data_IF_971291089564
#
_entry.id   IF_971291089564
#
_cell.length_a   1.000
_cell.length_b   1.000
_cell.length_c   1.000
_cell.angle_alpha   90.00
_cell.angle_beta   90.00
_cell.angle_gamma   90.00
#
_symmetry.space_group_name_H-M   'P 1'
#
loop_
_entity.id
_entity.type
_entity.pdbx_description
1 polymer ?
#
# COMPACT_ATOMS: atom_id res chain seq x y z
N UNK A 1 -16.21 -2.70 -23.71
CA UNK A 1 -16.39 -1.76 -21.89
C UNK A 1 -15.27 -2.28 -21.44
N UNK A 2 -14.23 -1.13 -20.94
CA UNK A 2 -13.00 -1.49 -20.11
C UNK A 2 -13.76 -1.54 -18.50
N UNK A 3 -13.58 -2.94 -17.92
CA UNK A 3 -13.72 -3.28 -16.99
C UNK A 3 -12.76 -2.82 -15.42
N UNK A 4 -13.43 -1.49 -14.58
CA UNK A 4 -12.54 -0.38 -14.20
C UNK A 4 -12.61 -1.15 -13.00
N UNK A 5 -11.54 -0.64 -11.95
CA UNK A 5 -11.59 -1.12 -10.53
C UNK A 5 -12.69 -0.31 -9.61
N UNK A 6 -13.76 0.77 -10.24
CA UNK A 6 -14.51 0.82 -9.75
C UNK A 6 -15.77 -0.38 -9.79
N UNK A 7 -16.23 -1.18 -10.68
CA UNK A 7 -16.82 -2.14 -11.23
C UNK A 7 -16.77 -3.17 -10.59
N UNK A 8 -15.57 -3.58 -10.58
CA UNK A 8 -14.80 -4.82 -9.97
C UNK A 8 -15.23 -4.54 -8.19
N UNK A 9 -14.52 -3.22 -7.40
CA UNK A 9 -15.11 -2.98 -6.26
C UNK A 9 -16.43 -3.32 -5.75
N UNK A 10 -17.56 -3.20 -6.86
CA UNK A 10 -18.98 -3.20 -6.68
C UNK A 10 -19.29 -4.55 -6.55
N UNK A 11 -18.66 -5.17 -8.06
CA UNK A 11 -19.14 -6.43 -7.89
C UNK A 11 -18.40 -7.65 -6.76
N UNK A 12 -17.54 -7.37 -6.79
CA UNK A 12 -16.83 -7.89 -5.52
C UNK A 12 -17.82 -7.76 -4.25
N UNK A 13 -18.06 -6.54 -3.49
CA UNK A 13 -18.73 -6.21 -2.61
C UNK A 13 -20.14 -7.10 -2.53
N UNK A 14 -20.62 -7.04 -4.35
CA UNK A 14 -21.76 -7.99 -4.14
C UNK A 14 -21.70 -9.71 -4.33
N UNK A 15 -20.62 -9.74 -4.30
CA UNK A 15 -20.14 -11.14 -4.18
C UNK A 15 -20.25 -12.32 -5.81
N UNK A 16 -20.56 -11.01 -6.70
CA UNK A 16 -20.41 -11.68 -8.04
C UNK A 16 -19.21 -12.27 -8.67
N UNK A 17 -19.29 -13.48 -9.42
CA UNK A 17 -18.04 -14.12 -10.00
C UNK A 17 -16.91 -13.57 -10.75
N UNK A 18 -17.95 -12.69 -11.71
CA UNK A 18 -16.86 -11.14 -12.40
C UNK A 18 -15.81 -10.30 -11.83
N UNK A 19 -16.09 -10.02 -10.92
CA UNK A 19 -15.72 -9.06 -10.02
C UNK A 19 -14.26 -9.66 -8.71
N UNK A 20 -14.89 -10.91 -8.62
CA UNK A 20 -13.84 -11.44 -7.63
C UNK A 20 -12.85 -12.01 -9.12
N UNK A 21 -13.35 -12.55 -10.16
CA UNK A 21 -12.40 -13.50 -11.52
C UNK A 21 -11.34 -12.08 -11.50
N UNK A 22 -11.97 -10.91 -11.94
CA UNK A 22 -11.13 -9.94 -11.99
C UNK A 22 -10.13 -9.13 -11.03
N UNK A 23 -11.03 -9.33 -9.97
CA UNK A 23 -9.92 -8.97 -8.81
C UNK A 23 -8.73 -10.28 -8.38
N UNK A 24 -8.87 -11.49 -8.82
CA UNK A 24 -7.61 -12.22 -8.56
C UNK A 24 -6.59 -12.09 -9.59
N UNK A 25 -7.04 -11.95 -11.28
CA UNK A 25 -6.34 -12.09 -11.94
C UNK A 25 -5.73 -10.51 -12.22
N UNK A 26 -5.91 -9.23 -11.61
CA UNK A 26 -5.31 -7.89 -12.05
C UNK A 26 -4.38 -8.11 -10.56
N UNK A 27 -4.65 -8.40 -9.44
CA UNK A 27 -4.50 -7.57 -7.74
C UNK A 27 -3.28 -8.83 -7.27
N UNK A 28 -3.96 -10.15 -7.26
CA UNK A 28 -2.97 -11.54 -6.67
C UNK A 28 -1.42 -11.25 -7.21
N UNK A 29 -1.09 -10.90 -8.35
CA UNK A 29 0.20 -10.37 -8.81
C UNK A 29 1.00 -9.59 -7.60
N UNK A 30 0.27 -8.71 -7.58
CA UNK A 30 0.52 -7.10 -6.46
C UNK A 30 0.57 -7.84 -4.67
N UNK A 31 -0.63 -8.94 -4.53
CA UNK A 31 -0.32 -9.25 -3.36
C UNK A 31 0.76 -10.49 -3.33
N UNK A 32 1.21 -10.76 -4.49
CA UNK A 32 2.74 -11.68 -3.95
C UNK A 32 3.77 -10.50 -3.37
N UNK A 33 3.98 -9.86 -4.59
CA UNK A 33 4.56 -8.92 -4.40
C UNK A 33 4.96 -8.18 -3.04
N UNK A 34 3.89 -8.23 -2.11
CA UNK A 34 3.62 -7.34 -1.02
C UNK A 34 4.11 -8.46 0.46
N UNK A 35 3.52 -10.06 -0.38
CA UNK A 35 3.88 -10.78 1.02
C UNK A 35 5.49 -11.14 0.80
N UNK A 36 6.11 -10.91 -0.47
CA UNK A 36 7.52 -11.61 -0.99
C UNK A 36 8.58 -10.57 -0.30
N UNK A 37 7.66 -9.17 0.19
CA UNK A 37 8.20 -7.80 0.54
C UNK A 37 8.63 -8.04 2.21
N UNK A 38 7.08 -8.32 2.35
CA UNK A 38 6.88 -7.99 4.17
C UNK A 38 6.62 -9.51 4.90
N UNK A 39 6.27 -10.37 4.92
CA UNK A 39 6.67 -11.90 4.74
C UNK A 39 7.38 -13.05 4.09
N UNK A 40 6.73 -13.90 4.97
CA UNK A 40 7.81 -15.24 4.21
C UNK A 40 7.20 -15.37 2.80
N UNK A 41 7.99 -15.46 1.54
CA UNK A 41 7.03 -15.35 0.36
C UNK A 41 6.40 -16.79 -0.24
N UNK A 42 5.58 -16.92 0.95
CA UNK A 42 5.02 -18.41 0.72
C UNK A 42 3.92 -18.15 0.09
N UNK A 43 3.46 -19.31 -1.12
CA UNK A 43 1.83 -19.02 -1.72
C UNK A 43 0.98 -19.12 -0.44
N UNK A 44 0.76 -20.24 0.49
CA UNK A 44 -0.18 -20.40 1.39
C UNK A 44 -0.44 -19.07 2.31
N UNK A 45 0.53 -18.49 2.50
CA UNK A 45 0.25 -16.94 3.12
C UNK A 45 -0.76 -15.79 1.99
N UNK A 46 -0.28 -16.13 0.71
CA UNK A 46 -1.40 -15.21 -0.43
C UNK A 46 -2.73 -15.81 -0.20
N UNK A 47 -2.76 -17.43 0.11
CA UNK A 47 -3.89 -18.02 -0.10
C UNK A 47 -4.37 -17.57 1.22
N UNK A 48 -4.59 -17.01 2.43
CA UNK A 48 -4.75 -16.75 4.15
C UNK A 48 -4.99 -15.14 3.58
N UNK A 49 -4.12 -14.28 3.08
CA UNK A 49 -4.32 -13.10 2.79
C UNK A 49 -5.96 -13.08 1.70
N UNK A 50 -5.90 -13.72 0.84
CA UNK A 50 -7.48 -14.00 0.05
C UNK A 50 -8.41 -14.14 0.74
N UNK A 51 -8.40 -14.74 1.84
CA UNK A 51 -9.74 -15.29 2.43
C UNK A 51 -10.17 -14.28 2.98
N UNK A 52 -9.04 -13.64 3.95
CA UNK A 52 -8.99 -12.57 4.50
C UNK A 52 -9.58 -11.11 4.41
N UNK A 53 -9.33 -10.81 2.91
CA UNK A 53 -9.93 -10.23 2.00
C UNK A 53 -11.22 -10.19 1.74
N UNK A 54 -11.57 -11.30 1.52
CA UNK A 54 -13.20 -11.87 1.24
C UNK A 54 -14.15 -11.81 1.90
N UNK A 55 -13.72 -12.21 3.32
CA UNK A 55 -14.50 -11.93 4.84
C UNK A 55 -15.73 -11.06 4.84
N UNK A 56 -16.48 -10.22 5.15
CA UNK A 56 -17.29 -9.43 4.90
C UNK A 56 -17.13 -8.75 6.19
N UNK A 57 -16.56 -9.19 7.39
CA UNK A 57 -16.56 -7.94 8.52
C UNK A 57 -15.04 -7.61 8.19
N UNK A 58 -13.89 -7.82 7.31
CA UNK A 58 -12.98 -7.46 7.09
C UNK A 58 -13.07 -6.76 5.80
N UNK A 59 -13.66 -6.82 5.03
CA UNK A 59 -13.83 -6.98 3.24
C UNK A 59 -13.63 -5.32 3.22
N UNK A 60 -12.03 -5.27 2.50
CA UNK A 60 -11.84 -3.70 1.92
C UNK A 60 -12.96 -3.49 0.92
N UNK A 61 -13.94 -4.35 0.45
CA UNK A 61 -14.66 -3.46 -0.57
C UNK A 61 -15.97 -3.30 0.33
N UNK A 62 -16.01 -3.29 1.47
CA UNK A 62 -17.06 -2.71 2.61
C UNK A 62 -16.64 -1.37 2.78
N UNK A 63 -15.49 -1.51 2.81
CA UNK A 63 -15.11 -0.39 3.74
C UNK A 63 -14.39 1.33 3.10
N UNK A 64 -14.49 0.45 1.93
CA UNK A 64 -14.12 1.43 1.06
C UNK A 64 -15.35 2.67 -0.26
N UNK A 65 -15.04 3.22 0.01
CA UNK A 65 -16.05 4.39 -1.11
C UNK A 65 -15.33 4.02 -2.09
N UNK A 66 -15.74 4.58 -3.33
CA UNK A 66 -15.65 4.67 -4.96
C UNK A 66 -13.98 5.37 -4.42
N UNK A 67 -13.08 4.85 -4.65
CA UNK A 67 -11.31 5.72 -5.07
C UNK A 67 -10.62 5.21 -6.54
N UNK A 68 -9.84 6.10 -7.05
CA UNK A 68 -9.31 5.91 -7.87
C UNK A 68 -8.33 4.42 -8.17
N UNK A 69 -7.80 3.75 -8.58
CA UNK A 69 -7.04 2.57 -8.35
C UNK A 69 -6.06 2.61 -7.92
N UNK A 70 -5.13 3.90 -7.73
CA UNK A 70 -4.23 3.76 -6.89
C UNK A 70 -4.06 4.14 -5.33
N UNK A 71 -5.76 4.57 -5.08
CA UNK A 71 -6.14 4.65 -4.06
C UNK A 71 -6.19 3.30 -3.15
N UNK A 72 -7.27 2.69 -4.28
CA UNK A 72 -7.22 1.25 -4.29
C UNK A 72 -6.29 0.73 -3.39
N UNK A 73 -4.93 0.69 -4.22
CA UNK A 73 -4.08 -0.76 -4.16
C UNK A 73 -2.80 0.08 -2.49
N UNK A 74 -3.58 1.39 -2.39
CA UNK A 74 -2.77 1.57 -0.81
C UNK A 74 -3.23 0.87 -0.09
N UNK A 75 -4.93 0.90 0.18
CA UNK A 75 -5.79 0.33 0.98
C UNK A 75 -5.61 -0.91 1.07
N UNK A 76 -5.24 -1.79 -0.10
CA UNK A 76 -5.04 -3.35 -0.38
C UNK A 76 -3.65 -3.93 0.79
N UNK A 77 -2.25 -3.04 0.00
CA UNK A 77 -1.50 -2.98 1.07
C UNK A 77 -1.67 -3.19 2.94
N UNK A 78 -2.92 -2.09 2.87
CA UNK A 78 -2.68 -2.26 4.32
C UNK A 78 -3.52 -3.78 4.68
N UNK A 79 -4.59 -4.03 4.17
CA UNK A 79 -5.21 -5.09 4.29
C UNK A 79 -4.11 -6.48 4.28
N UNK A 80 -3.44 -6.51 3.31
CA UNK A 80 -2.13 -7.64 3.04
C UNK A 80 -1.18 -7.52 4.13
N UNK A 81 -0.59 -6.37 5.01
CA UNK A 81 0.10 -6.38 6.07
C UNK A 81 -0.35 -6.64 7.25
N UNK A 82 -2.23 -6.21 7.11
CA UNK A 82 -3.06 -6.65 8.85
C UNK A 82 -2.61 -8.22 8.96
N UNK A 83 -2.70 -8.89 7.44
CA UNK A 83 -2.91 -10.45 7.52
C UNK A 83 -1.23 -11.19 7.86
N UNK A 84 -0.41 -10.60 8.02
CA UNK A 84 1.07 -10.86 8.32
C UNK A 84 1.22 -10.85 9.88
N UNK A 85 2.46 -11.80 10.04
CA UNK A 85 2.93 -11.85 11.18
C UNK A 85 3.59 -10.66 11.54
N UNK A 86 3.30 -9.94 12.70
CA UNK A 86 4.21 -8.74 12.98
C UNK A 86 5.24 -8.88 13.86
N UNK A 87 6.64 -8.87 13.44
CA UNK A 87 7.86 -9.40 14.26
C UNK A 87 7.86 -8.07 15.82
N UNK A 88 7.98 -8.62 16.73
CA UNK A 88 8.25 -8.34 17.93
C UNK A 88 9.40 -7.11 17.70
N UNK A 89 10.02 -6.09 17.59
CA UNK A 89 11.52 -5.63 18.46
C UNK A 89 11.60 -5.58 19.65
N UNK A 90 12.77 -6.30 19.27
CA UNK A 90 13.90 -6.14 20.22
C UNK A 90 13.84 -4.65 20.97
N UNK A 91 13.90 -3.60 20.21
CA UNK A 91 13.97 -2.02 20.78
C UNK A 91 12.93 -1.35 20.17
N UNK A 92 11.76 -1.28 21.21
CA UNK A 92 10.92 -0.35 20.59
C UNK A 92 10.78 1.14 20.60
N UNK A 93 9.95 1.51 19.78
CA UNK A 93 10.08 2.74 19.43
C UNK A 93 8.34 3.22 19.59
N UNK A 94 7.72 4.26 19.66
CA UNK A 94 6.38 4.54 19.16
C UNK A 94 6.82 6.12 18.34
N UNK A 95 5.35 6.30 17.50
CA UNK A 95 5.28 7.59 16.71
C UNK A 95 5.37 8.70 17.18
N UNK A 96 5.74 9.01 18.82
CA UNK A 96 5.45 10.22 19.10
C UNK A 96 7.15 10.51 19.27
N UNK A 97 7.79 9.10 19.88
CA UNK A 97 9.46 9.78 19.60
C UNK A 97 9.88 9.98 17.83
N UNK A 98 9.47 8.81 17.55
CA UNK A 98 9.59 9.41 15.80
C UNK A 98 9.20 10.62 15.22
N UNK A 99 8.23 11.01 15.24
CA UNK A 99 8.04 12.51 15.51
C UNK A 99 8.83 13.45 15.96
N UNK A 100 8.95 13.55 17.22
CA UNK A 100 9.31 14.47 17.65
C UNK A 100 11.08 14.72 17.45
N UNK A 101 11.74 13.17 17.04
CA UNK A 101 13.08 13.42 16.48
C UNK A 101 13.48 14.55 15.05
N UNK A 102 12.33 13.14 14.34
CA UNK A 102 12.46 13.85 12.77
C UNK A 102 11.88 15.19 12.67
N UNK A 103 11.49 15.80 13.23
CA UNK A 103 10.89 17.39 13.38
C UNK A 103 11.76 18.34 12.38
N UNK A 104 12.67 18.31 12.67
CA UNK A 104 13.78 19.30 11.46
C UNK A 104 14.20 18.82 10.35
N UNK A 105 13.89 17.69 10.12
CA UNK A 105 13.34 17.13 8.29
C UNK A 105 11.95 17.72 8.00
N UNK A 106 12.77 18.14 6.36
CA UNK A 106 11.48 18.68 5.46
C UNK A 106 10.77 17.63 5.15
N UNK A 107 9.47 17.91 4.81
CA UNK A 107 8.41 16.81 4.11
C UNK A 107 8.88 15.53 3.07
N UNK A 108 10.34 15.90 2.46
CA UNK A 108 10.30 14.64 1.38
C UNK A 108 11.33 14.32 1.84
N UNK A 109 12.67 14.52 3.18
CA UNK A 109 13.24 13.86 3.54
C UNK A 109 12.98 13.03 5.23
N UNK A 110 11.65 13.01 5.53
CA UNK A 110 10.76 12.29 6.30
C UNK A 110 10.04 11.29 5.59
N UNK A 111 10.08 11.99 4.18
CA UNK A 111 9.47 10.62 3.17
C UNK A 111 10.54 9.45 3.05
N UNK A 112 11.91 10.26 3.02
CA UNK A 112 12.64 9.09 2.38
C UNK A 112 13.28 8.19 3.71
N UNK A 113 13.22 8.94 4.58
CA UNK A 113 13.56 8.18 5.82
C UNK A 113 12.06 7.24 6.67
N UNK A 114 10.99 7.80 6.39
CA UNK A 114 9.69 6.61 6.76
C UNK A 114 9.74 5.71 5.69
N UNK A 115 10.27 5.64 4.62
CA UNK A 115 10.48 4.58 3.81
C UNK A 115 11.40 3.35 4.50
N UNK A 116 12.26 4.04 4.57
CA UNK A 116 13.06 2.74 5.49
C UNK A 116 12.30 2.03 6.28
N UNK A 117 11.28 2.41 6.89
CA UNK A 117 10.20 1.38 8.07
C UNK A 117 9.76 0.71 6.67
N UNK A 118 9.43 0.54 5.37
CA UNK A 118 9.01 -0.32 4.57
C UNK A 118 9.88 -1.05 3.94
N UNK A 119 10.63 -1.32 3.98
CA UNK A 119 12.07 -2.17 4.09
C UNK A 119 12.34 -1.64 2.63
N UNK A 120 12.34 -0.46 2.36
CA UNK A 120 13.23 -0.07 1.14
C UNK A 120 14.39 0.23 1.34
N UNK A 121 15.86 0.08 0.16
CA UNK A 121 17.01 0.23 0.47
C UNK A 121 17.04 1.65 -0.37
N UNK A 122 17.87 2.25 0.02
CA UNK A 122 18.07 3.88 -1.05
C UNK A 122 18.46 3.66 -2.29
N UNK A 123 18.90 2.88 -2.94
CA UNK A 123 18.36 2.05 -4.59
C UNK A 123 17.20 2.10 -4.77
N UNK A 124 16.54 1.46 -4.17
CA UNK A 124 14.90 1.64 -4.39
C UNK A 124 13.84 2.84 -4.11
N UNK A 125 14.61 3.53 -3.11
CA UNK A 125 14.01 4.56 -3.14
C UNK A 125 14.44 5.72 -3.32
N UNK A 126 15.51 6.17 -4.21
CA UNK A 126 15.54 6.93 -5.19
C UNK A 126 14.72 7.31 -6.23
N UNK A 127 14.56 5.71 -6.86
CA UNK A 127 13.64 6.05 -8.22
C UNK A 127 11.93 6.50 -7.69
N UNK A 128 11.73 5.99 -6.47
CA UNK A 128 10.24 6.36 -5.79
C UNK A 128 10.48 8.19 -5.86
N UNK A 129 11.49 8.63 -4.92
CA UNK A 129 11.08 9.94 -4.34
C UNK A 129 12.36 10.72 -5.61
N UNK A 130 12.31 10.55 -6.78
CA UNK A 130 12.94 10.93 -8.05
C UNK A 130 14.53 11.45 -7.40
N UNK A 131 15.50 11.03 -6.48
CA UNK A 131 16.45 11.55 -6.31
C UNK A 131 17.85 10.62 -6.12
N UNK A 132 18.81 11.18 -6.15
CA UNK A 132 20.00 10.47 -5.93
C UNK A 132 20.01 8.58 -4.60
N UNK A 133 20.45 7.91 -4.97
CA UNK A 133 20.27 6.57 -3.96
C UNK A 133 21.22 7.28 -2.95
N UNK A 134 22.59 7.81 -2.83
CA UNK A 134 23.54 8.72 -2.27
C UNK A 134 22.84 9.89 -2.13
N UNK A 135 21.78 10.52 -2.28
CA UNK A 135 20.94 11.81 -1.40
C UNK A 135 20.19 10.72 -0.52
N UNK A 136 19.56 9.82 -0.56
CA UNK A 136 18.74 9.02 0.20
C UNK A 136 19.30 8.29 1.78
N UNK A 137 20.61 7.82 1.54
CA UNK A 137 21.62 7.37 2.16
C UNK A 137 22.06 9.06 3.17
N UNK A 138 22.44 9.91 2.63
CA UNK A 138 22.85 11.13 3.44
C UNK A 138 21.61 11.49 4.56
N UNK A 139 20.47 11.41 4.02
CA UNK A 139 19.32 11.74 4.89
C UNK A 139 18.77 10.69 5.78
N UNK A 140 18.85 9.65 5.71
CA UNK A 140 18.63 8.05 6.48
C UNK A 140 20.00 8.22 7.57
N UNK A 141 20.86 8.20 7.40
CA UNK A 141 22.14 8.92 8.09
C UNK A 141 21.42 9.75 9.52
N UNK A 142 21.22 11.04 8.69
CA UNK A 142 20.68 12.28 9.16
C UNK A 142 19.65 11.86 10.65
N UNK A 143 19.08 11.01 9.70
CA UNK A 143 17.58 10.90 10.38
C UNK A 143 18.31 9.94 11.77
N UNK A 144 18.85 8.86 11.34
CA UNK A 144 19.35 7.70 12.76
C UNK A 144 20.11 8.98 13.49
N UNK A 145 21.08 9.69 13.49
CA UNK A 145 21.56 10.25 14.23
C UNK A 145 20.42 11.28 15.26
N UNK A 146 19.08 11.75 14.61
CA UNK A 146 18.51 12.52 15.10
C UNK A 146 17.99 11.17 16.01
N UNK A 147 17.43 10.45 15.48
CA UNK A 147 16.94 9.52 16.39
C UNK A 147 17.45 8.82 17.74
N UNK A 148 18.65 8.52 17.74
CA UNK A 148 20.10 7.83 18.37
C UNK A 148 19.98 9.04 19.58
N UNK A 149 19.79 10.31 19.44
CA UNK A 149 19.16 11.05 20.31
C UNK A 149 18.57 11.24 21.12
N UNK A 150 16.88 10.50 20.88
CA UNK A 150 15.65 10.33 21.22
C UNK A 150 15.83 9.07 22.33
N UNK A 151 16.97 8.12 21.69
CA UNK A 151 16.18 6.47 22.63
C UNK A 151 17.48 6.20 23.44
N UNK A 152 17.03 5.40 24.63
CA UNK A 152 17.97 5.09 25.43
C UNK A 152 18.46 4.00 25.10
N UNK A 153 18.37 2.83 24.06
CA UNK A 153 19.09 1.86 23.05
C UNK A 153 18.78 2.14 22.10
N UNK A 154 20.13 2.11 20.49
CA UNK A 154 20.03 2.13 19.45
C UNK A 154 20.58 1.42 19.04
N UNK A 155 20.24 0.70 17.70
CA UNK A 155 20.60 0.05 16.48
C UNK A 155 20.20 0.51 14.95
N UNK A 156 20.53 0.84 13.62
CA UNK A 156 20.39 0.88 12.79
C UNK A 156 19.66 0.14 11.94
N UNK A 157 18.60 -0.84 12.34
CA UNK A 157 17.41 -1.63 11.90
C UNK A 157 16.47 -0.72 12.86
N UNK A 158 16.54 0.22 13.76
CA UNK A 158 15.36 0.84 14.72
C UNK A 158 13.82 0.83 13.60
N UNK A 159 14.23 1.68 13.01
CA UNK A 159 12.47 1.48 11.97
C UNK A 159 12.22 0.75 11.35
N UNK A 160 12.94 -0.13 10.27
CA UNK A 160 12.43 -0.89 9.60
C UNK A 160 12.12 -2.32 10.76
N UNK A 161 12.81 -2.19 12.22
CA UNK A 161 12.35 -3.31 13.05
C UNK A 161 10.96 -3.13 13.64
N UNK A 162 10.07 -1.77 13.77
CA UNK A 162 9.03 -1.36 14.13
C UNK A 162 8.55 -0.93 13.14
N UNK A 163 8.73 -1.30 11.75
CA UNK A 163 7.96 -0.62 10.92
C UNK A 163 6.19 -1.14 10.62
N UNK A 164 6.06 -1.89 11.24
CA UNK A 164 4.71 -2.52 11.26
C UNK A 164 3.69 -1.31 12.27
N UNK A 165 4.24 -1.72 13.64
CA UNK A 165 3.71 -0.94 14.73
C UNK A 165 4.02 0.59 14.28
N UNK A 166 4.82 1.09 13.58
CA UNK A 166 4.74 2.65 13.04
C UNK A 166 3.46 2.53 12.33
N UNK A 167 3.97 1.96 11.19
CA UNK A 167 2.55 2.02 10.05
C UNK A 167 1.60 1.85 10.46
N UNK A 168 0.99 0.68 11.26
CA UNK A 168 -0.31 1.17 12.14
C UNK A 168 -0.90 2.41 12.90
N UNK A 169 0.34 2.79 14.03
CA UNK A 169 -0.20 3.82 14.48
C UNK A 169 -0.22 5.43 13.82
N UNK A 170 0.42 5.15 12.60
CA UNK A 170 0.50 6.39 11.77
C UNK A 170 -0.92 6.25 11.24
N UNK A 171 -1.24 5.18 10.80
CA UNK A 171 -2.31 4.88 10.09
C UNK A 171 -4.40 5.24 10.69
N UNK A 172 -3.45 5.18 12.46
CA UNK A 172 -5.02 5.56 13.41
C UNK A 172 -4.70 6.81 13.47
N UNK A 173 -3.81 7.51 13.07
CA UNK A 173 -3.29 9.13 13.49
C UNK A 173 -4.78 9.91 12.20
N UNK A 174 -5.58 9.19 11.61
CA UNK A 174 -6.22 9.87 10.29
C UNK A 174 -6.71 11.03 11.83
N UNK A 175 -7.20 12.17 10.67
CA UNK A 175 -7.57 13.40 11.20
C UNK A 175 -8.70 14.41 10.14
N UNK A 176 -9.52 14.97 10.14
CA UNK A 176 -10.79 15.73 9.52
C UNK A 176 -9.60 16.72 9.18
N UNK A 177 -8.53 17.16 8.99
CA UNK A 177 -7.26 17.96 8.82
C UNK A 177 -6.85 17.19 7.19
N UNK A 178 -6.50 15.85 7.15
CA UNK A 178 -5.75 15.05 6.56
C UNK A 178 -6.25 15.20 4.75
N UNK A 179 -5.39 15.38 4.10
CA UNK A 179 -5.34 15.46 2.51
C UNK A 179 -6.59 14.61 2.03
N UNK A 180 -7.16 15.02 0.86
CA UNK A 180 -8.23 13.91 0.48
C UNK A 180 -7.43 13.24 -0.94
N UNK A 181 -8.16 11.81 -1.41
CA UNK A 181 -7.59 11.13 -2.02
C UNK A 181 -7.44 11.93 -3.77
N UNK A 182 -8.37 13.01 -3.81
CA UNK A 182 -7.61 14.04 -4.93
C UNK A 182 -6.74 14.80 -4.55
N UNK A 183 -6.42 15.49 -3.48
CA UNK A 183 -4.95 16.35 -3.22
C UNK A 183 -3.66 15.01 -3.46
N UNK A 184 -4.17 14.03 -2.84
CA UNK A 184 -2.36 13.03 -3.20
C UNK A 184 -2.61 12.85 -4.58
N UNK A 185 -3.03 12.47 -5.36
CA UNK A 185 -3.36 12.23 -6.56
C UNK A 185 -2.66 13.72 -7.55
N UNK A 186 -3.59 14.71 -7.07
CA UNK A 186 -3.19 15.62 -7.74
C UNK A 186 -1.88 16.33 -7.59
N UNK A 187 -1.03 15.89 -6.46
CA UNK A 187 0.73 16.04 -6.11
C UNK A 187 1.45 15.12 -6.95
N UNK A 188 1.41 13.43 -7.01
CA UNK A 188 1.86 12.88 -8.11
C UNK A 188 1.96 12.99 -9.48
N UNK A 189 1.12 13.57 -9.92
CA UNK A 189 0.69 13.62 -11.23
C UNK A 189 1.09 14.95 -11.63
N UNK A 190 1.85 15.69 -10.75
CA UNK A 190 2.46 17.69 -10.82
C UNK A 190 0.84 18.61 -11.26
N UNK A 191 -0.14 17.95 -10.91
CA UNK A 191 -1.45 19.09 -11.47
C UNK A 191 -1.69 19.90 -10.15
N UNK A 192 -0.98 20.23 -9.10
CA UNK A 192 -1.36 20.73 -7.78
C UNK A 192 -0.46 22.34 -8.64
N UNK A 193 -1.78 23.26 -8.09
CA UNK A 193 -0.83 25.35 -7.95
C UNK A 193 0.22 25.33 -6.78
N UNK A 194 0.87 26.28 -7.37
CA UNK A 194 2.20 26.82 -6.39
C UNK A 194 1.22 27.26 -5.08
N UNK A 195 0.36 27.68 -4.86
CA UNK A 195 -0.29 28.29 -3.81
C UNK A 195 -0.73 26.80 -2.73
N UNK A 196 -1.64 25.62 -3.57
CA UNK A 196 -1.93 24.61 -2.98
C UNK A 196 -0.45 23.80 -1.81
N UNK A 197 0.36 23.79 -3.03
CA UNK A 197 1.88 23.10 -2.67
C UNK A 197 2.46 23.73 -1.50
N UNK A 198 2.17 25.01 -1.03
CA UNK A 198 2.76 25.12 0.55
C UNK A 198 1.89 25.36 1.30
N UNK A 199 0.65 25.34 1.09
CA UNK A 199 -0.47 25.04 2.29
C UNK A 199 -0.29 23.36 2.13
N UNK A 200 -0.13 22.80 1.54
CA UNK A 200 0.18 21.13 2.01
C UNK A 200 1.43 21.01 2.49
N UNK A 201 2.52 21.45 2.66
CA UNK A 201 3.63 21.00 3.15
C UNK A 201 3.47 21.84 4.42
N UNK A 202 3.20 23.06 4.84
CA UNK A 202 2.52 23.24 6.07
C UNK A 202 1.98 21.70 6.97
N UNK A 203 1.06 21.05 6.20
CA UNK A 203 0.18 20.21 6.83
C UNK A 203 0.79 19.02 6.95
N UNK A 204 1.92 18.50 5.69
CA UNK A 204 2.35 17.40 5.88
C UNK A 204 3.67 16.82 6.72
N UNK A 205 4.14 18.08 6.86
CA UNK A 205 5.14 18.25 7.48
C UNK A 205 5.45 17.68 9.11
N UNK A 206 3.88 17.54 9.50
CA UNK A 206 3.73 17.47 10.79
C UNK A 206 2.48 16.70 11.22
N UNK A 207 2.14 15.65 9.76
CA UNK A 207 0.67 14.61 9.98
C UNK A 207 1.39 13.57 9.51
N UNK A 208 2.10 12.57 10.16
CA UNK A 208 2.58 11.19 9.89
C UNK A 208 1.68 10.33 9.17
N UNK A 209 0.59 10.03 9.69
CA UNK A 209 -0.98 9.50 8.65
C UNK A 209 -0.38 10.11 7.29
N UNK A 210 -0.54 11.23 7.12
CA UNK A 210 -0.27 11.77 5.46
C UNK A 210 1.34 11.71 5.25
N UNK A 211 2.62 11.48 5.67
CA UNK A 211 3.56 11.17 5.66
C UNK A 211 3.40 9.65 4.90
N UNK A 212 3.14 8.90 5.63
CA UNK A 212 2.77 7.67 5.80
C UNK A 212 2.10 6.86 4.71
N UNK A 213 0.87 7.74 4.28
CA UNK A 213 0.18 7.83 2.85
C UNK A 213 0.70 8.09 1.73
N UNK A 214 1.73 8.73 1.87
CA UNK A 214 2.71 9.45 0.10
C UNK A 214 3.51 8.23 0.04
N UNK A 215 4.44 7.77 1.18
CA UNK A 215 4.79 6.67 0.69
C UNK A 215 4.17 5.16 0.69
N UNK A 216 3.51 4.99 0.99
CA UNK A 216 2.14 3.68 0.43
C UNK A 216 2.40 4.38 -0.97
N UNK A 217 1.46 5.30 -1.35
CA UNK A 217 1.17 5.74 -2.82
C UNK A 217 2.29 5.12 -3.97
N UNK A 218 3.36 5.98 -3.42
CA UNK A 218 5.06 5.79 -4.04
C UNK A 218 5.07 4.39 -4.12
N UNK A 219 5.40 3.73 -3.57
CA UNK A 219 5.48 2.26 -3.48
C UNK A 219 5.15 1.34 -3.96
N UNK A 220 2.98 2.11 -4.13
CA UNK A 220 2.55 1.46 -5.46
C UNK A 220 2.48 1.34 -6.77
N UNK A 221 3.38 2.68 -6.95
CA UNK A 221 3.56 2.86 -8.14
C UNK A 221 4.61 2.04 -8.78
N UNK A 222 5.69 1.28 -7.91
CA UNK A 222 6.70 0.84 -8.13
C UNK A 222 6.67 -0.72 -8.08
N UNK A 223 5.78 -0.92 -7.15
CA UNK A 223 5.03 -2.22 -7.10
C UNK A 223 4.17 -2.87 -8.42
N UNK A 224 3.56 -1.79 -8.85
CA UNK A 224 2.56 -1.91 -10.18
C UNK A 224 3.67 -2.23 -11.32
N UNK A 225 4.88 -1.97 -11.35
CA UNK A 225 5.44 -1.50 -12.45
C UNK A 225 5.99 -2.73 -13.33
N UNK A 226 5.65 -3.19 -14.54
CA UNK A 226 5.88 -4.62 -15.01
C UNK A 226 4.87 -5.63 -14.37
N UNK A 227 4.19 -5.48 -14.10
CA UNK A 227 3.09 -6.83 -13.30
C UNK A 227 2.46 -6.66 -14.72
N UNK A 228 2.29 -8.58 -14.78
CA UNK A 228 1.14 -8.67 -16.10
C UNK A 228 -0.14 -9.46 -14.76
N UNK A 229 -1.08 -9.32 -15.59
CA UNK A 229 -2.65 -9.89 -14.85
C UNK A 229 -2.34 -11.39 -14.70
N UNK A 230 -2.95 -12.56 -14.01
CA UNK A 230 -2.82 -14.36 -13.60
C UNK A 230 -3.63 -13.83 -15.35
N UNK A 231 -3.29 -15.17 -15.99
CA UNK A 231 -4.02 -16.14 -17.22
C UNK A 231 -5.21 -17.28 -16.16
N UNK A 232 -6.57 -17.38 -17.15
CA UNK A 232 -7.04 -18.37 -16.82
C UNK A 232 -6.47 -19.11 -15.59
N UNK A 233 -5.53 -20.41 -16.22
CA UNK A 233 -5.07 -21.52 -15.48
C UNK A 233 -4.90 -20.91 -13.84
N UNK A 234 -3.77 -19.80 -14.06
CA UNK A 234 -3.23 -19.35 -12.44
C UNK A 234 -4.25 -18.65 -11.34
N UNK A 235 -5.38 -17.78 -12.27
CA UNK A 235 -6.70 -17.80 -11.55
C UNK A 235 -7.47 -19.33 -10.96
N UNK A 236 -7.53 -20.22 -11.72
CA UNK A 236 -8.53 -20.87 -10.79
C UNK A 236 -8.07 -21.89 -9.71
N UNK A 237 -6.97 -21.98 -9.53
CA UNK A 237 -6.46 -22.66 -8.04
C UNK A 237 -7.47 -21.36 -6.77
N UNK A 238 -7.33 -20.12 -6.57
CA UNK A 238 -8.04 -19.19 -5.96
C UNK A 238 -9.17 -18.95 -5.91
N UNK A 239 -9.72 -19.02 -7.33
CA UNK A 239 -11.22 -19.17 -7.76
C UNK A 239 -11.74 -20.53 -6.73
N UNK A 240 -10.99 -21.80 -6.91
CA UNK A 240 -11.45 -22.99 -5.71
C UNK A 240 -11.45 -22.49 -4.50
N UNK A 241 -10.40 -21.85 -4.07
CA UNK A 241 -9.87 -21.72 -2.35
C UNK A 241 -10.89 -20.77 -1.87
N UNK A 242 -11.38 -19.76 -2.66
CA UNK A 242 -12.48 -18.76 -2.51
C UNK A 242 -13.83 -19.57 -2.18
N UNK A 243 -14.07 -20.42 -3.02
CA UNK A 243 -15.30 -20.78 -3.43
C UNK A 243 -16.20 -19.81 -4.77
N UNK A 244 -15.68 -19.45 -5.68
CA UNK A 244 -16.48 -18.61 -6.47
C UNK A 244 -16.61 -19.94 -7.44
N UNK A 245 -17.72 -20.12 -7.99
CA UNK A 245 -18.52 -20.71 -9.32
C UNK A 245 -18.00 -19.53 -10.44
N UNK A 246 -17.48 -20.74 -11.19
CA UNK A 246 -17.83 -20.13 -12.86
C UNK A 246 -19.35 -20.04 -12.93
N UNK A 247 -19.43 -18.97 -13.65
CA UNK A 247 -20.42 -18.76 -14.65
C UNK A 247 -20.64 -19.68 -16.09
N UNK A 248 -20.65 -20.42 -15.87
CA UNK A 248 -20.70 -21.22 -17.38
C UNK A 248 -21.48 -20.33 -18.43
N UNK A 249 -20.58 -20.10 -18.90
CA UNK A 249 -20.91 -19.11 -20.46
C UNK A 249 -22.11 -19.96 -21.19
N UNK A 250 -23.41 -19.65 -21.54
CA UNK A 250 -24.71 -20.31 -21.64
C UNK A 250 -23.86 -20.90 -23.31
N UNK A 251 -24.19 -21.93 -23.48
CA UNK A 251 -23.76 -22.28 -24.74
C UNK A 251 -24.74 -21.92 -26.00
N UNK A 252 -25.52 -21.36 -25.26
CA UNK A 252 -26.97 -20.46 -26.04
C UNK A 252 -26.18 -19.69 -26.77
N UNK A 253 -25.39 -18.86 -26.72
CA UNK A 253 -24.86 -17.52 -26.46
C UNK A 253 -24.13 -17.69 -28.19
N UNK A 254 -23.66 -19.18 -28.31
CA UNK A 254 -22.87 -19.66 -29.76
C UNK A 254 -24.02 -19.80 -30.76
N UNK A 255 -25.16 -20.06 -30.26
CA UNK A 255 -26.06 -20.84 -31.32
C UNK A 255 -27.02 -19.92 -32.45
N UNK A 256 -27.00 -18.45 -31.40
CA UNK A 256 -27.89 -17.29 -31.57
C UNK A 256 -26.70 -16.33 -32.60
N UNK A 257 -25.72 -16.11 -32.97
CA UNK A 257 -24.61 -15.60 -33.53
C UNK A 257 -23.73 -15.94 -34.96
N UNK A 258 -24.94 -17.00 -35.45
CA UNK A 258 -24.45 -17.41 -36.52
C UNK A 258 -25.50 -17.44 -37.87
N UNK A 259 -25.38 -16.31 -38.16
CA UNK A 259 -26.45 -16.29 -39.74
C UNK A 259 -25.63 -14.74 -40.53
#
# INVERSE_FOLDING_TARGET
MIYTCYEMARDCRADLPEGWSYFLSNYVPIVRRLVARYGPGDDALVGRVLVGIRKPESSLFQTLEPVPERWFLAELRQKVLAELETPVPEIEIDLDTVAAALEPLTMVEKQAAWIETMRYTPEETGPMLRMAPKTVEKIRDRAAELLRGKVDAWRRSLLPDNGASLGRAASAGAGKDCLSPKTFLNILDGRMTWRGREELERHVNGCWHCIDHFCRMVEIVELVRGIQPLTEPEVEPFRRLLGIQEQKRSVWKRWLGGS
#
